data_IF_034025518568
#
_entry.id   IF_034025518568
#
_cell.length_a   1.000
_cell.length_b   1.000
_cell.length_c   1.000
_cell.angle_alpha   90.00
_cell.angle_beta   90.00
_cell.angle_gamma   90.00
#
_symmetry.space_group_name_H-M   'P 1'
#
loop_
_entity.id
_entity.type
_entity.pdbx_description
1 polymer ?
#
# COMPACT_ATOMS: atom_id res chain seq x y z
N UNK A 1 -10.32 -26.86 -9.95
CA UNK A 1 -10.98 -26.64 -11.45
C UNK A 1 -11.48 -25.10 -11.27
N UNK A 2 -10.50 -24.09 -11.77
CA UNK A 2 -10.57 -22.99 -11.48
C UNK A 2 -11.97 -22.12 -11.88
N UNK A 3 -12.83 -21.68 -11.63
CA UNK A 3 -14.50 -20.87 -11.54
C UNK A 3 -14.06 -20.23 -12.98
N UNK A 4 -14.77 -20.25 -13.80
CA UNK A 4 -15.31 -18.92 -14.48
C UNK A 4 -15.29 -17.65 -14.26
N UNK A 5 -14.88 -16.28 -14.57
CA UNK A 5 -15.10 -15.45 -13.97
C UNK A 5 -16.68 -15.16 -14.23
N UNK A 6 -17.45 -15.02 -14.94
CA UNK A 6 -19.05 -15.29 -14.95
C UNK A 6 -19.31 -16.02 -13.90
N UNK A 7 -18.94 -17.35 -13.60
CA UNK A 7 -19.87 -18.47 -12.73
C UNK A 7 -19.13 -17.86 -11.43
N UNK A 8 -17.88 -17.35 -11.58
CA UNK A 8 -17.88 -16.65 -9.61
C UNK A 8 -18.54 -14.98 -9.35
N UNK A 9 -18.76 -14.50 -10.84
CA UNK A 9 -19.67 -13.08 -10.84
C UNK A 9 -21.13 -13.58 -10.16
N UNK A 10 -21.75 -14.43 -10.63
CA UNK A 10 -23.27 -14.98 -10.20
C UNK A 10 -23.12 -15.38 -8.88
N UNK A 11 -22.21 -16.10 -8.27
CA UNK A 11 -22.19 -16.79 -7.09
C UNK A 11 -21.98 -15.13 -6.06
N UNK A 12 -21.26 -14.77 -6.45
CA UNK A 12 -21.03 -13.06 -6.00
C UNK A 12 -21.91 -12.14 -5.72
N UNK A 13 -22.40 -12.08 -6.58
CA UNK A 13 -23.66 -11.08 -6.37
C UNK A 13 -24.87 -11.68 -5.39
N UNK A 14 -25.31 -12.94 -5.09
CA UNK A 14 -25.85 -13.57 -4.08
C UNK A 14 -24.89 -12.83 -2.60
N UNK A 15 -23.69 -13.20 -2.47
CA UNK A 15 -23.12 -12.78 -1.37
C UNK A 15 -23.28 -10.63 -1.21
N UNK A 16 -23.05 -10.15 -2.14
CA UNK A 16 -23.07 -8.64 -2.20
C UNK A 16 -24.50 -8.51 -1.81
N UNK A 17 -25.74 -9.04 -2.20
CA UNK A 17 -26.71 -8.64 -1.81
C UNK A 17 -27.40 -9.00 -0.53
N UNK A 18 -26.66 -9.55 0.03
CA UNK A 18 -27.19 -10.10 1.24
C UNK A 18 -25.74 -9.58 2.15
N UNK A 19 -25.32 -8.67 1.65
CA UNK A 19 -24.40 -7.89 2.50
C UNK A 19 -23.31 -8.01 2.73
N UNK A 20 -22.61 -9.01 1.64
CA UNK A 20 -21.21 -9.84 1.90
C UNK A 20 -21.45 -10.41 3.24
N UNK A 21 -23.04 -11.03 3.80
CA UNK A 21 -22.72 -12.21 4.75
C UNK A 21 -22.06 -13.21 4.10
N UNK A 22 -21.40 -14.15 5.08
CA UNK A 22 -20.96 -15.28 4.73
C UNK A 22 -22.30 -16.38 5.40
N UNK A 23 -22.41 -17.22 4.37
CA UNK A 23 -24.09 -18.18 4.43
C UNK A 23 -22.91 -18.95 5.90
N UNK A 24 -24.22 -18.85 6.27
CA UNK A 24 -24.23 -19.84 8.04
C UNK A 24 -23.25 -20.93 7.95
N UNK A 25 -23.44 -21.92 7.12
CA UNK A 25 -22.55 -22.92 7.05
C UNK A 25 -21.31 -23.17 6.16
N UNK A 26 -20.88 -22.31 5.59
CA UNK A 26 -19.95 -21.85 4.76
C UNK A 26 -18.32 -21.76 5.68
N UNK A 27 -17.42 -22.26 5.68
CA UNK A 27 -16.28 -21.43 5.45
C UNK A 27 -15.55 -20.57 4.37
N UNK A 28 -14.96 -19.13 4.84
CA UNK A 28 -14.26 -18.38 4.33
C UNK A 28 -13.09 -18.84 3.43
N UNK A 29 -12.49 -19.47 4.20
CA UNK A 29 -11.50 -20.17 3.48
C UNK A 29 -11.20 -20.60 1.86
N UNK A 30 -11.93 -21.65 1.79
CA UNK A 30 -12.30 -22.58 0.64
C UNK A 30 -12.99 -21.17 -0.18
N UNK A 31 -13.56 -20.64 -0.18
CA UNK A 31 -14.49 -19.30 -1.25
C UNK A 31 -13.27 -18.47 -1.56
N UNK A 32 -12.11 -18.20 -0.47
CA UNK A 32 -10.97 -16.81 -0.57
C UNK A 32 -10.15 -17.31 -1.86
N UNK A 33 -10.01 -18.55 -1.67
CA UNK A 33 -8.73 -19.70 -2.50
C UNK A 33 -9.22 -19.87 -3.76
N UNK A 34 -11.14 -19.68 -3.97
CA UNK A 34 -11.35 -19.43 -4.99
C UNK A 34 -11.54 -17.84 -6.39
N UNK A 35 -11.39 -17.19 -4.72
CA UNK A 35 -11.42 -15.76 -5.69
C UNK A 35 -9.75 -15.20 -5.76
N UNK A 36 -9.48 -15.50 -5.06
CA UNK A 36 -7.69 -14.94 -5.10
C UNK A 36 -7.18 -15.06 -6.79
N UNK A 37 -7.40 -16.44 -7.57
CA UNK A 37 -6.84 -16.24 -8.64
C UNK A 37 -7.37 -15.19 -9.61
N UNK A 38 -8.49 -14.39 -9.27
CA UNK A 38 -8.95 -13.67 -10.13
C UNK A 38 -8.93 -12.12 -9.61
N UNK A 39 -7.75 -11.86 -9.00
CA UNK A 39 -7.98 -10.12 -8.26
C UNK A 39 -7.01 -9.59 -9.62
N UNK A 40 -6.34 -10.31 -10.50
CA UNK A 40 -5.75 -9.74 -11.93
C UNK A 40 -6.92 -9.40 -12.95
N UNK A 41 -8.36 -9.26 -12.51
CA UNK A 41 -9.16 -9.55 -13.59
C UNK A 41 -9.45 -8.27 -14.58
N UNK A 42 -8.95 -7.75 -15.40
CA UNK A 42 -9.68 -6.80 -15.75
C UNK A 42 -10.85 -6.20 -16.29
N UNK A 43 -11.49 -6.76 -15.31
CA UNK A 43 -13.39 -6.44 -15.19
C UNK A 43 -13.31 -5.75 -13.67
N UNK A 44 -13.40 -4.54 -14.06
CA UNK A 44 -13.56 -3.87 -12.15
C UNK A 44 -14.71 -4.24 -11.37
N UNK A 45 -15.80 -4.63 -11.48
CA UNK A 45 -16.61 -4.93 -11.04
C UNK A 45 -16.58 -6.39 -10.10
N UNK A 46 -15.96 -7.38 -11.09
CA UNK A 46 -15.94 -8.69 -10.31
C UNK A 46 -14.33 -8.13 -9.40
N UNK A 47 -13.46 -7.61 -9.93
CA UNK A 47 -12.36 -7.40 -8.92
C UNK A 47 -12.68 -6.64 -7.83
N UNK A 48 -12.93 -5.18 -7.83
CA UNK A 48 -13.09 -4.49 -6.44
C UNK A 48 -14.19 -4.86 -6.15
N UNK A 49 -15.92 -4.18 -7.00
CA UNK A 49 -16.77 -4.52 -5.77
C UNK A 49 -17.40 -5.81 -5.35
N UNK A 50 -16.74 -6.83 -6.16
CA UNK A 50 -17.24 -8.46 -5.40
C UNK A 50 -16.56 -9.26 -4.73
N UNK A 51 -15.19 -9.42 -5.13
CA UNK A 51 -13.90 -9.60 -5.37
C UNK A 51 -13.67 -9.00 -3.78
N UNK A 52 -13.04 -7.97 -3.58
CA UNK A 52 -12.09 -7.15 -2.77
C UNK A 52 -12.96 -7.13 -1.61
N UNK A 53 -14.08 -6.63 -1.86
CA UNK A 53 -15.41 -6.11 -0.97
C UNK A 53 -15.61 -7.27 -0.52
N UNK A 54 -15.92 -8.60 -0.51
CA UNK A 54 -16.37 -9.83 0.07
C UNK A 54 -15.24 -9.93 0.58
N UNK A 55 -13.84 -10.19 0.02
CA UNK A 55 -12.83 -10.00 1.08
C UNK A 55 -12.06 -9.59 2.42
N UNK A 56 -12.50 -8.35 1.82
CA UNK A 56 -12.42 -7.35 2.89
C UNK A 56 -13.65 -7.47 4.05
N UNK A 57 -14.92 -7.59 3.65
CA UNK A 57 -15.80 -8.01 4.56
C UNK A 57 -15.50 -9.14 5.95
N UNK A 58 -15.19 -10.13 5.02
CA UNK A 58 -14.66 -11.08 5.81
C UNK A 58 -13.34 -11.55 6.53
N UNK A 59 -12.62 -10.60 6.35
CA UNK A 59 -11.33 -10.61 6.93
C UNK A 59 -11.60 -9.50 8.22
N UNK A 60 -12.18 -8.41 8.26
CA UNK A 60 -12.35 -7.42 8.75
C UNK A 60 -13.69 -7.90 9.94
N UNK A 61 -14.57 -8.62 9.64
CA UNK A 61 -15.47 -9.21 10.85
C UNK A 61 -14.91 -10.63 10.81
N UNK A 62 -13.47 -11.01 11.30
CA UNK A 62 -12.74 -12.14 12.19
C UNK A 62 -13.21 -13.30 11.13
N UNK A 63 -14.08 -13.13 10.13
CA UNK A 63 -14.55 -14.86 9.91
C UNK A 63 -13.72 -15.54 9.43
N UNK A 64 -12.03 -15.68 10.02
CA UNK A 64 -11.03 -16.20 9.45
C UNK A 64 -10.22 -16.91 10.93
N UNK A 65 -9.54 -18.06 10.71
CA UNK A 65 -8.82 -18.11 11.61
C UNK A 65 -7.80 -17.83 11.81
N UNK A 66 -6.59 -17.64 12.65
CA UNK A 66 -5.16 -17.38 12.61
C UNK A 66 -4.92 -18.05 11.01
N UNK A 67 -4.35 -19.64 11.46
CA UNK A 67 -3.91 -20.36 10.42
C UNK A 67 -4.53 -19.93 8.89
N UNK A 68 -6.15 -19.96 8.71
CA UNK A 68 -6.25 -19.33 7.68
C UNK A 68 -6.05 -18.19 6.92
N UNK A 69 -5.64 -17.04 7.92
CA UNK A 69 -5.39 -15.69 7.86
C UNK A 69 -3.30 -15.67 7.31
N UNK A 70 -2.96 -16.55 7.83
CA UNK A 70 -1.18 -17.36 7.42
C UNK A 70 -1.24 -17.56 6.26
N UNK A 71 -2.41 -18.43 5.78
CA UNK A 71 -2.34 -19.21 4.28
C UNK A 71 -2.69 -18.02 3.69
N UNK A 72 -3.89 -16.76 3.60
CA UNK A 72 -4.11 -16.14 2.69
C UNK A 72 -2.50 -15.19 2.64
N UNK A 73 -1.80 -14.96 3.57
CA UNK A 73 -0.73 -13.83 3.54
C UNK A 73 0.15 -14.55 2.62
N UNK A 74 0.50 -16.16 2.69
CA UNK A 74 1.55 -16.58 2.15
C UNK A 74 1.43 -16.46 0.72
N UNK A 75 -0.02 -16.83 0.29
CA UNK A 75 -0.27 -16.87 -0.42
C UNK A 75 -0.06 -16.39 -1.59
N UNK A 76 -0.87 -14.61 -0.96
CA UNK A 76 -0.53 -12.86 -1.43
C UNK A 76 0.75 -12.60 -2.28
N UNK A 77 1.68 -13.57 -0.93
CA UNK A 77 3.31 -12.83 -0.83
C UNK A 77 3.62 -13.64 -2.01
N UNK A 78 3.26 -14.69 -3.28
CA UNK A 78 4.10 -15.28 -3.94
C UNK A 78 4.08 -14.97 -5.49
N UNK A 79 4.91 -15.19 -6.25
CA UNK A 79 5.37 -15.50 -7.85
C UNK A 79 4.21 -15.44 -8.42
N UNK A 80 2.85 -15.70 -8.20
CA UNK A 80 1.74 -16.11 -8.97
C UNK A 80 0.27 -14.73 -8.22
N UNK A 81 1.29 -14.02 -7.45
CA UNK A 81 0.40 -12.88 -6.91
C UNK A 81 0.81 -11.46 -6.59
N UNK A 82 1.54 -11.76 -5.67
CA UNK A 82 2.24 -10.10 -5.30
C UNK A 82 3.33 -9.91 -6.48
N UNK A 83 4.08 -11.00 -7.10
CA UNK A 83 5.45 -10.74 -7.82
C UNK A 83 5.34 -11.15 -8.99
N UNK A 84 3.51 -11.31 -9.46
CA UNK A 84 3.17 -11.86 -11.08
C UNK A 84 3.89 -10.79 -12.31
N UNK A 85 4.31 -11.39 -12.62
CA UNK A 85 5.18 -10.91 -13.74
C UNK A 85 5.64 -9.46 -13.52
N UNK A 86 6.05 -9.34 -12.39
CA UNK A 86 6.59 -8.03 -11.52
C UNK A 86 7.63 -7.46 -12.51
N UNK A 87 7.29 -6.06 -12.67
CA UNK A 87 8.45 -5.14 -14.10
C UNK A 87 7.65 -5.33 -15.25
N UNK A 88 6.57 -5.73 -15.76
CA UNK A 88 5.67 -5.34 -16.64
C UNK A 88 5.54 -4.15 -16.10
N UNK A 89 5.08 -3.45 -17.36
CA UNK A 89 4.30 -2.07 -17.32
C UNK A 89 3.56 -2.06 -18.28
N UNK A 90 2.32 -1.66 -18.16
CA UNK A 90 1.47 -1.36 -19.46
C UNK A 90 0.34 -2.36 -19.81
N UNK A 91 0.13 -3.28 -18.85
CA UNK A 91 -0.77 -4.72 -18.75
C UNK A 91 -1.31 -5.10 -17.75
N UNK A 92 -2.15 -5.56 -17.43
CA UNK A 92 -3.42 -5.95 -16.93
C UNK A 92 -2.82 -6.81 -15.62
N UNK A 93 -1.22 -7.42 -15.54
CA UNK A 93 -0.62 -8.17 -14.67
C UNK A 93 -0.67 -7.40 -13.65
N UNK A 94 -0.68 -6.13 -13.26
CA UNK A 94 -0.33 -5.11 -12.58
C UNK A 94 -1.78 -5.36 -11.38
N UNK A 95 -3.02 -5.53 -12.33
CA UNK A 95 -4.07 -5.62 -11.09
C UNK A 95 -3.95 -7.59 -10.10
N UNK A 96 -3.05 -7.97 -10.30
CA UNK A 96 -2.74 -8.95 -9.12
C UNK A 96 -2.21 -8.62 -8.48
N UNK A 97 -1.14 -7.93 -8.98
CA UNK A 97 -0.14 -7.07 -7.73
C UNK A 97 -0.49 -6.41 -6.68
N UNK A 98 -0.90 -5.61 -7.30
CA UNK A 98 -1.87 -5.05 -6.40
C UNK A 98 -3.11 -4.98 -5.43
N UNK A 99 -4.00 -5.76 -6.44
CA UNK A 99 -4.97 -6.32 -5.65
C UNK A 99 -4.70 -7.12 -4.39
N UNK A 100 -3.48 -7.90 -5.01
CA UNK A 100 -2.86 -8.89 -3.84
C UNK A 100 -1.94 -8.07 -2.86
N UNK A 101 -1.73 -7.05 -3.09
CA UNK A 101 -0.92 -6.28 -2.10
C UNK A 101 -2.65 -4.97 -0.94
N UNK A 102 -3.21 -4.93 -1.66
CA UNK A 102 -4.68 -4.18 -1.07
C UNK A 102 -5.29 -5.38 -0.03
N UNK A 103 -5.12 -6.72 0.00
CA UNK A 103 -5.73 -7.37 0.76
C UNK A 103 -4.51 -7.49 2.22
N UNK A 104 -3.37 -7.59 1.79
CA UNK A 104 -1.93 -7.68 3.42
C UNK A 104 -2.72 -6.60 4.39
N UNK A 105 -2.65 -4.88 4.31
CA UNK A 105 -3.37 -4.34 5.47
C UNK A 105 -4.20 -5.02 6.33
N UNK A 106 -5.37 -5.94 5.20
CA UNK A 106 -6.48 -5.93 6.05
C UNK A 106 -6.28 -7.42 7.00
N UNK A 107 -5.29 -8.12 6.98
CA UNK A 107 -4.29 -9.28 7.19
C UNK A 107 -3.62 -8.65 8.53
N UNK A 108 -3.06 -7.77 8.03
CA UNK A 108 -2.08 -7.20 9.37
C UNK A 108 -2.97 -6.19 10.38
N UNK A 109 -3.96 -5.41 9.69
CA UNK A 109 -5.05 -5.42 10.72
C UNK A 109 -5.52 -5.99 11.99
N UNK A 110 -5.94 -7.59 11.69
CA UNK A 110 -6.36 -8.54 12.73
C UNK A 110 -5.08 -9.11 13.13
N UNK A 111 -3.78 -9.23 12.62
CA UNK A 111 -2.75 -9.33 13.46
C UNK A 111 -2.44 -8.12 14.65
N UNK A 112 -2.58 -7.06 13.94
CA UNK A 112 -2.58 -6.03 15.50
C UNK A 112 -3.61 -5.79 16.31
N UNK A 113 -4.64 -6.64 16.50
CA UNK A 113 -5.60 -7.00 16.99
C UNK A 113 -5.48 -7.72 18.32
N UNK A 114 -5.13 -9.02 17.42
CA UNK A 114 -4.98 -10.37 17.76
C UNK A 114 -3.68 -10.80 17.27
N UNK A 115 -2.51 -10.69 17.85
CA UNK A 115 -0.86 -11.21 17.33
C UNK A 115 -1.21 -12.78 17.06
N UNK A 116 -1.15 -13.21 15.95
CA UNK A 116 -0.67 -14.84 15.27
C UNK A 116 0.10 -14.74 14.22
N UNK A 117 1.06 -13.67 13.69
CA UNK A 117 2.57 -13.44 12.84
C UNK A 117 3.52 -13.94 13.86
N UNK A 118 4.61 -14.76 13.62
CA UNK A 118 5.82 -14.86 14.50
C UNK A 118 6.59 -13.25 13.75
N UNK A 119 7.44 -12.73 14.33
CA UNK A 119 8.73 -11.72 14.72
C UNK A 119 9.23 -11.74 13.10
N UNK A 120 9.83 -13.73 12.54
CA UNK A 120 10.33 -13.76 11.64
C UNK A 120 9.34 -13.92 10.62
N UNK A 121 7.75 -13.63 10.39
CA UNK A 121 6.99 -13.66 9.62
C UNK A 121 6.88 -12.66 8.95
N UNK A 122 6.83 -11.83 10.18
CA UNK A 122 6.81 -9.74 9.76
C UNK A 122 7.83 -8.96 9.02
N UNK A 123 8.99 -9.79 9.70
CA UNK A 123 10.30 -9.60 9.01
C UNK A 123 10.45 -9.85 7.66
N UNK A 124 9.89 -11.39 7.03
CA UNK A 124 9.53 -11.47 5.91
C UNK A 124 8.39 -10.95 4.46
N UNK A 125 7.26 -10.73 5.70
CA UNK A 125 6.56 -9.70 4.40
C UNK A 125 7.42 -8.32 4.51
N UNK A 126 7.43 -7.53 5.47
CA UNK A 126 8.56 -6.39 5.41
C UNK A 126 9.66 -6.62 4.16
N UNK A 127 10.50 -7.14 4.25
CA UNK A 127 11.37 -7.63 3.04
C UNK A 127 11.25 -7.64 1.83
N UNK A 128 9.55 -8.75 1.69
CA UNK A 128 8.39 -8.53 0.28
C UNK A 128 8.01 -7.29 -0.51
N UNK A 129 7.12 -6.68 0.76
CA UNK A 129 6.53 -5.35 0.82
C UNK A 129 7.88 -4.17 0.15
N UNK A 130 8.99 -3.97 0.60
CA UNK A 130 10.27 -3.18 0.25
C UNK A 130 10.25 -3.39 -0.82
N UNK A 131 10.63 -5.20 -1.56
CA UNK A 131 11.41 -5.54 -2.48
C UNK A 131 9.80 -5.56 -3.97
N UNK A 132 8.80 -5.38 -3.61
CA UNK A 132 7.57 -5.18 -4.21
C UNK A 132 8.15 -3.66 -4.66
N UNK A 133 7.92 -2.93 -3.93
CA UNK A 133 7.95 -1.02 -4.23
C UNK A 133 8.95 -0.64 -4.83
N UNK A 134 10.01 -1.20 -4.77
CA UNK A 134 11.37 -0.76 -4.95
C UNK A 134 11.03 -1.61 -6.85
N UNK A 135 10.93 -2.85 -7.30
CA UNK A 135 10.66 -3.41 -8.40
C UNK A 135 9.52 -3.02 -9.34
N UNK A 136 8.68 -2.60 -8.51
CA UNK A 136 7.21 -2.35 -9.63
C UNK A 136 7.91 -1.20 -10.57
N UNK A 137 6.64 -1.59 -11.49
CA UNK A 137 7.19 -0.38 -12.56
C UNK A 137 5.72 0.33 -13.32
N UNK A 138 4.88 -0.60 -13.16
CA UNK A 138 3.54 -0.19 -13.35
C UNK A 138 2.72 0.52 -12.48
N UNK A 139 3.23 2.12 -12.34
CA UNK A 139 2.48 2.73 -11.29
C UNK A 139 1.25 3.52 -11.72
N UNK A 140 0.63 3.21 -12.90
CA UNK A 140 -0.52 3.59 -13.68
C UNK A 140 -1.82 3.91 -12.20
N UNK A 141 -2.80 5.15 -12.00
CA UNK A 141 -3.69 5.23 -10.90
C UNK A 141 -4.70 4.44 -11.58
N UNK A 142 -5.87 5.08 -12.22
CA UNK A 142 -6.57 4.68 -13.05
C UNK A 142 -6.63 4.40 -14.43
N UNK A 143 -6.79 3.35 -14.98
CA UNK A 143 -6.76 2.25 -16.24
C UNK A 143 -7.94 2.59 -16.74
N UNK A 144 -7.96 3.74 -18.32
CA UNK A 144 -9.05 4.09 -18.55
C UNK A 144 -9.08 2.51 -20.07
N UNK A 145 -8.30 2.08 -20.50
CA UNK A 145 -8.36 1.06 -21.40
C UNK A 145 -9.67 0.46 -21.23
N UNK A 146 -10.68 -0.16 -22.36
CA UNK A 146 -11.99 -0.85 -22.07
C UNK A 146 -11.43 -2.40 -21.56
N UNK A 147 -12.32 -3.01 -20.79
CA UNK A 147 -12.50 -4.07 -20.74
C UNK A 147 -13.25 -5.45 -21.53
N UNK A 148 -13.62 -6.06 -21.78
CA UNK A 148 -13.79 -7.43 -22.88
C UNK A 148 -15.68 -6.80 -22.84
N UNK A 149 -16.27 -5.88 -22.26
CA UNK A 149 -17.47 -5.53 -21.93
C UNK A 149 -17.61 -3.90 -22.55
N UNK A 150 -16.04 -3.25 -22.47
CA UNK A 150 -16.39 -1.81 -23.10
C UNK A 150 -16.30 -1.14 -21.51
N UNK A 151 -15.92 -1.39 -20.60
CA UNK A 151 -16.21 -0.78 -19.55
C UNK A 151 -14.72 -0.61 -19.43
N UNK A 152 -14.04 1.04 -18.01
CA UNK A 152 -13.02 1.20 -17.75
C UNK A 152 -12.41 0.01 -16.91
N UNK A 153 -10.79 -0.40 -17.20
CA UNK A 153 -10.42 -1.30 -16.49
C UNK A 153 -10.18 -1.00 -14.80
N UNK A 154 -10.41 0.03 -14.47
CA UNK A 154 -10.18 1.08 -13.33
C UNK A 154 -9.14 0.80 -12.52
N UNK A 155 -9.23 0.88 -11.08
CA UNK A 155 -7.73 1.15 -10.28
C UNK A 155 -6.93 0.21 -10.10
N UNK A 156 -5.65 1.06 -10.55
CA UNK A 156 -4.44 -0.11 -10.65
C UNK A 156 -3.62 -0.03 -8.98
N UNK A 157 -3.16 1.89 -8.84
CA UNK A 157 -2.40 2.01 -7.28
C UNK A 157 -2.37 0.75 -6.53
N UNK A 158 -1.01 0.63 -7.37
CA UNK A 158 -0.08 -0.04 -6.73
C UNK A 158 0.70 0.65 -5.57
N UNK A 159 1.39 1.86 -5.93
CA UNK A 159 1.67 2.25 -4.95
C UNK A 159 0.86 2.77 -3.88
N UNK A 160 -0.22 2.76 -3.79
CA UNK A 160 -1.03 3.35 -3.08
C UNK A 160 -1.52 2.10 -1.77
N UNK A 161 -1.54 1.09 -2.77
CA UNK A 161 -1.81 0.20 -1.82
C UNK A 161 -0.90 -0.42 -0.95
N UNK A 162 0.52 -0.09 -1.76
CA UNK A 162 1.41 -0.17 -0.82
C UNK A 162 1.93 0.45 0.23
N UNK A 163 1.06 1.57 0.17
CA UNK A 163 1.58 2.68 1.63
C UNK A 163 0.60 2.31 2.39
N UNK A 164 -0.56 1.49 2.03
CA UNK A 164 -1.61 1.08 3.12
C UNK A 164 -0.78 0.00 4.00
N UNK A 165 -0.66 -1.22 3.18
CA UNK A 165 0.24 -1.99 3.68
C UNK A 165 1.16 -1.76 4.51
N UNK A 166 2.47 -0.77 4.01
CA UNK A 166 3.16 -0.22 5.26
C UNK A 166 2.84 0.51 5.85
N UNK A 167 1.61 1.41 6.27
CA UNK A 167 0.82 1.83 7.47
C UNK A 167 0.39 0.55 8.36
N UNK A 168 -0.04 -0.41 8.37
CA UNK A 168 -0.46 -1.75 8.98
C UNK A 168 0.56 -2.06 9.58
N UNK A 169 1.88 -1.93 8.67
CA UNK A 169 3.15 -3.09 9.50
C UNK A 169 4.07 -2.15 10.08
N UNK A 170 4.20 -1.00 10.01
CA UNK A 170 4.65 -0.28 10.77
C UNK A 170 4.24 0.26 12.25
N UNK A 171 3.14 0.03 12.19
CA UNK A 171 2.53 -0.55 13.64
C UNK A 171 3.01 -1.83 14.27
N UNK A 172 2.91 -2.55 13.55
CA UNK A 172 3.19 -3.78 14.46
C UNK A 172 4.44 -3.72 15.32
N UNK A 173 3.97 -4.73 16.55
CA UNK A 173 4.95 -4.00 17.61
C UNK A 173 6.66 -4.66 17.82
N UNK A 174 6.80 -5.82 16.69
CA UNK A 174 7.76 -6.88 17.01
C UNK A 174 8.61 -5.95 15.81
N UNK A 175 8.38 -5.13 14.99
CA UNK A 175 9.37 -4.27 14.37
C UNK A 175 9.97 -3.35 14.95
N UNK A 176 11.20 -3.13 15.22
CA UNK A 176 12.28 -2.11 15.81
C UNK A 176 12.43 -0.93 14.79
N UNK A 177 13.67 -0.09 15.25
CA UNK A 177 14.03 1.05 14.70
C UNK A 177 14.32 0.86 13.29
N UNK A 178 15.34 -0.36 13.05
CA UNK A 178 16.10 -0.98 11.97
C UNK A 178 15.11 -1.14 10.83
N UNK A 179 13.93 -1.86 11.08
CA UNK A 179 12.76 -2.75 9.98
C UNK A 179 12.30 -0.98 9.59
N UNK A 180 11.93 -0.49 10.64
CA UNK A 180 10.92 1.11 9.96
C UNK A 180 11.63 1.98 9.51
N UNK A 181 13.39 2.28 9.76
CA UNK A 181 13.93 3.20 8.74
C UNK A 181 14.42 2.87 7.36
N UNK A 182 14.20 1.12 7.19
CA UNK A 182 14.15 0.76 6.20
C UNK A 182 12.48 1.13 4.69
N UNK A 183 11.40 1.34 5.82
CA UNK A 183 10.47 1.50 5.34
C UNK A 183 10.13 3.04 4.91
N UNK A 184 10.91 3.82 5.84
CA UNK A 184 11.07 5.47 5.88
C UNK A 184 11.75 5.71 4.53
N UNK A 185 12.98 4.72 4.18
CA UNK A 185 13.67 5.00 3.07
C UNK A 185 13.11 4.25 2.25
N UNK A 186 12.67 2.95 2.07
CA UNK A 186 11.90 3.05 0.87
C UNK A 186 10.59 4.15 0.11
N UNK A 187 10.03 4.63 1.20
CA UNK A 187 8.88 5.61 0.69
C UNK A 187 9.72 6.51 0.43
N UNK A 188 10.75 7.38 0.71
CA UNK A 188 11.46 8.63 -0.18
C UNK A 188 12.22 8.03 -1.37
N UNK A 189 12.53 6.77 -1.34
CA UNK A 189 13.00 6.21 -2.85
C UNK A 189 11.91 6.31 -3.84
N UNK A 190 10.50 5.98 -3.24
CA UNK A 190 9.24 6.11 -4.04
C UNK A 190 8.89 7.18 -4.42
N UNK A 191 8.86 7.85 -3.57
CA UNK A 191 8.48 9.51 -3.68
C UNK A 191 9.32 10.52 -4.80
N UNK A 192 10.67 9.79 -5.13
CA UNK A 192 11.29 10.45 -5.86
C UNK A 192 11.33 9.78 -7.18
N UNK A 193 9.97 8.77 -7.53
CA UNK A 193 10.29 8.42 -8.61
C UNK A 193 10.02 9.56 -9.67
N UNK A 194 10.74 9.38 -11.08
CA UNK A 194 11.37 10.25 -12.06
C UNK A 194 10.36 9.69 -13.45
N UNK A 195 9.09 9.05 -13.46
CA UNK A 195 8.98 8.37 -14.72
C UNK A 195 7.65 9.46 -14.95
N UNK A 196 6.71 9.18 -13.64
CA UNK A 196 5.05 10.15 -13.69
C UNK A 196 5.61 11.11 -12.51
N UNK A 197 4.37 11.62 -12.71
CA UNK A 197 4.11 12.71 -11.99
C UNK A 197 2.87 11.81 -10.87
N UNK A 198 2.65 11.49 -10.19
CA UNK A 198 1.45 11.06 -9.16
C UNK A 198 0.54 12.06 -8.85
N UNK A 199 -0.59 11.59 -9.47
CA UNK A 199 -1.52 12.22 -9.50
C UNK A 199 -3.39 11.67 -8.96
N UNK A 200 -2.95 10.74 -8.55
CA UNK A 200 -4.29 9.88 -7.44
C UNK A 200 -4.07 9.78 -5.72
N UNK A 201 -3.25 11.30 -5.55
CA UNK A 201 -3.12 11.32 -3.99
C UNK A 201 -2.23 10.20 -3.28
N UNK A 202 -1.18 9.31 -4.01
CA UNK A 202 -0.09 8.59 -3.98
C UNK A 202 0.77 9.07 -2.65
N UNK A 203 0.67 10.59 -3.23
CA UNK A 203 1.76 11.35 -2.29
C UNK A 203 0.94 11.71 -0.84
N UNK A 204 -0.54 11.74 -0.59
CA UNK A 204 -1.00 11.80 0.37
C UNK A 204 -0.85 10.08 1.30
N UNK A 205 -1.02 9.12 0.57
CA UNK A 205 -0.96 8.01 0.72
C UNK A 205 0.22 7.68 1.77
N UNK A 206 1.09 7.66 1.11
CA UNK A 206 2.80 7.35 1.23
C UNK A 206 2.80 7.93 2.82
N UNK A 207 2.23 9.20 2.89
CA UNK A 207 2.83 10.01 4.39
C UNK A 207 1.84 9.14 5.71
N UNK A 208 0.81 8.57 5.56
CA UNK A 208 0.47 7.47 6.51
C UNK A 208 1.33 6.47 7.04
N UNK A 209 2.21 5.72 6.49
CA UNK A 209 2.90 5.07 6.67
C UNK A 209 4.45 5.84 7.74
N UNK A 210 4.69 6.96 7.45
CA UNK A 210 5.26 8.56 8.24
C UNK A 210 4.91 8.67 9.75
N UNK A 211 3.63 8.72 9.69
CA UNK A 211 3.39 8.97 10.56
C UNK A 211 3.03 8.08 11.53
N UNK A 212 3.10 6.50 11.45
CA UNK A 212 2.37 5.24 11.65
C UNK A 212 3.99 4.91 12.47
N UNK A 213 4.88 5.07 11.36
CA UNK A 213 6.68 4.46 11.95
C UNK A 213 6.87 5.60 13.24
N UNK A 214 6.67 7.29 12.94
CA UNK A 214 7.07 7.75 14.56
C UNK A 214 6.51 8.37 15.40
N UNK A 215 4.87 7.59 15.32
CA UNK A 215 3.75 7.19 16.11
C UNK A 215 4.62 6.31 17.34
N UNK A 216 5.44 5.35 16.72
CA UNK A 216 5.84 3.75 17.09
C UNK A 216 7.16 4.40 18.63
N UNK A 217 7.38 5.92 18.23
CA UNK A 217 8.40 6.44 19.57
C UNK A 217 9.46 5.44 19.22
N UNK A 218 10.10 5.16 19.15
CA UNK A 218 11.43 3.81 18.62
C UNK A 218 12.42 5.01 17.92
N UNK A 219 12.44 5.94 17.03
CA UNK A 219 13.18 7.08 16.06
C UNK A 219 13.36 7.85 16.93
N UNK A 220 14.87 8.79 16.59
CA UNK A 220 15.12 9.29 17.21
C UNK A 220 15.01 10.88 16.07
N UNK A 221 14.99 12.30 17.32
CA UNK A 221 15.09 13.39 16.31
C UNK A 221 16.07 12.87 15.40
N UNK A 222 17.35 12.29 15.53
CA UNK A 222 18.18 12.32 14.37
C UNK A 222 18.10 11.52 13.44
N UNK A 223 17.21 10.29 13.33
CA UNK A 223 17.08 9.73 12.43
C UNK A 223 16.14 10.39 11.72
N UNK A 224 14.58 10.60 12.02
CA UNK A 224 14.20 11.57 11.25
C UNK A 224 14.83 13.11 10.61
N UNK A 225 15.71 13.63 11.01
CA UNK A 225 16.21 14.64 10.21
C UNK A 225 17.38 13.95 9.39
N UNK A 226 18.04 13.23 9.48
CA UNK A 226 18.60 12.38 8.46
C UNK A 226 17.91 11.80 7.13
N UNK A 227 16.81 11.14 7.59
CA UNK A 227 15.81 10.97 6.40
C UNK A 227 15.32 12.00 5.58
N UNK A 228 15.29 13.34 6.05
CA UNK A 228 14.47 14.95 5.80
C UNK A 228 15.74 14.73 4.92
N UNK A 229 17.07 14.63 5.33
CA UNK A 229 17.70 15.15 4.83
C UNK A 229 18.51 14.63 3.29
N UNK A 230 17.86 13.03 3.37
CA UNK A 230 18.30 12.62 2.03
C UNK A 230 17.29 13.07 1.19
N UNK A 231 16.02 13.81 1.02
CA UNK A 231 15.08 14.60 0.21
C UNK A 231 16.22 15.25 -0.99
N UNK A 232 16.47 16.19 -0.34
CA UNK A 232 17.33 17.11 -0.77
C UNK A 232 17.91 17.20 -2.37
N UNK A 233 19.06 16.28 -2.24
CA UNK A 233 19.71 15.58 -3.31
C UNK A 233 19.05 15.06 -4.25
N UNK A 234 17.68 14.30 -4.09
CA UNK A 234 16.54 13.63 -4.86
C UNK A 234 16.33 15.03 -5.81
N UNK A 235 15.39 16.05 -5.24
CA UNK A 235 14.55 17.09 -5.76
C UNK A 235 15.64 17.97 -6.45
N UNK A 236 17.08 17.74 -6.06
CA UNK A 236 17.98 18.98 -7.02
C UNK A 236 18.03 18.30 -8.08
N UNK A 237 18.11 16.92 -8.82
CA UNK A 237 18.64 16.86 -9.63
C UNK A 237 18.14 17.93 -11.04
N UNK A 238 19.32 17.71 -12.15
CA UNK A 238 19.15 18.90 -13.03
C UNK A 238 19.04 17.39 -14.36
N UNK A 239 19.28 16.17 -14.45
CA UNK A 239 19.02 15.85 -16.07
C UNK A 239 18.55 14.26 -15.29
N UNK A 240 18.51 13.21 -15.98
CA UNK A 240 17.86 13.84 -17.44
C UNK A 240 16.86 14.26 -17.36
N UNK A 241 16.24 15.46 -18.35
CA UNK A 241 15.21 16.56 -18.78
C UNK A 241 14.36 15.17 -19.37
N UNK A 242 12.95 15.15 -19.32
CA UNK A 242 12.20 15.94 -18.32
C UNK A 242 11.87 15.48 -16.50
N UNK A 243 12.70 13.73 -16.75
CA UNK A 243 12.33 12.87 -15.65
C UNK A 243 13.02 14.24 -13.86
N UNK A 244 14.17 14.77 -14.20
CA UNK A 244 14.55 15.59 -12.83
C UNK A 244 13.12 16.24 -12.37
N UNK A 245 12.51 16.68 -13.28
CA UNK A 245 11.39 17.87 -13.22
C UNK A 245 10.11 16.82 -12.45
N UNK A 246 9.63 15.55 -12.83
CA UNK A 246 8.93 15.07 -12.42
C UNK A 246 9.43 14.41 -11.39
N UNK A 247 10.28 13.85 -10.73
CA UNK A 247 11.42 13.46 -9.50
C UNK A 247 11.24 14.71 -8.51
N UNK A 248 11.69 15.93 -9.04
CA UNK A 248 11.51 17.62 -7.93
C UNK A 248 9.92 17.64 -7.53
N UNK A 249 9.03 17.52 -8.61
CA UNK A 249 7.53 17.64 -8.38
C UNK A 249 7.10 16.68 -7.41
N UNK A 250 7.12 15.43 -7.88
CA UNK A 250 6.73 14.14 -6.80
C UNK A 250 7.45 14.65 -5.38
N UNK A 251 8.45 14.81 -5.04
CA UNK A 251 9.24 15.25 -3.69
C UNK A 251 8.68 15.93 -3.09
N UNK A 252 8.47 17.18 -4.13
CA UNK A 252 7.99 18.70 -3.28
C UNK A 252 6.56 18.20 -2.80
N UNK A 253 5.70 17.53 -3.80
CA UNK A 253 4.26 17.26 -3.25
C UNK A 253 3.83 16.59 -2.14
N UNK A 254 5.01 14.97 -1.68
CA UNK A 254 4.80 14.43 -0.50
C UNK A 254 5.21 15.13 0.75
N UNK A 255 6.16 15.88 0.62
CA UNK A 255 6.57 17.09 1.39
C UNK A 255 5.62 17.48 1.79
N UNK A 256 5.36 18.25 0.83
CA UNK A 256 3.80 19.13 1.15
C UNK A 256 2.88 18.62 1.87
N UNK A 257 2.67 17.56 1.53
CA UNK A 257 1.64 16.54 1.86
C UNK A 257 2.09 16.27 3.17
N UNK A 258 3.18 15.93 4.02
CA UNK A 258 3.66 15.94 5.01
C UNK A 258 3.88 16.93 6.15
N UNK A 259 4.13 18.23 5.46
CA UNK A 259 3.84 19.23 6.22
C UNK A 259 2.45 19.53 6.72
N UNK A 260 1.66 19.18 5.89
CA UNK A 260 0.12 19.79 6.19
C UNK A 260 -0.57 18.28 7.15
N UNK A 261 -0.12 17.48 7.02
CA UNK A 261 0.04 16.00 7.74
C UNK A 261 0.51 16.11 9.38
N UNK A 262 1.42 16.65 9.59
CA UNK A 262 2.41 16.97 10.70
C UNK A 262 1.53 17.85 11.15
N UNK A 263 0.70 19.19 10.83
CA UNK A 263 -0.02 19.71 11.77
C UNK A 263 -1.62 19.87 12.07
N UNK A 264 -1.91 18.30 11.56
CA UNK A 264 -3.29 17.94 12.21
C UNK A 264 -3.26 17.93 13.52
N UNK A 265 -4.36 18.51 14.20
CA UNK A 265 -4.78 17.19 15.56
C UNK A 265 -4.47 16.08 15.33
N UNK A 266 -4.55 15.25 14.86
CA UNK A 266 -5.11 13.89 14.84
C UNK A 266 -3.34 13.42 14.67
N UNK A 267 -2.49 14.20 14.14
CA UNK A 267 -1.36 13.70 13.79
C UNK A 267 -0.55 13.78 15.44
N UNK A 268 -0.66 15.10 16.26
CA UNK A 268 -0.04 15.19 17.33
C UNK A 268 -0.79 14.30 18.42
N UNK A 269 -2.08 13.43 18.17
CA UNK A 269 -2.45 12.33 19.06
C UNK A 269 -1.62 11.66 19.42
N UNK A 270 -1.61 10.72 17.54
CA UNK A 270 -0.50 9.83 17.31
C UNK A 270 1.20 10.16 18.16
N UNK A 271 1.95 11.21 17.60
CA UNK A 271 3.33 11.52 17.79
C UNK A 271 3.49 11.95 18.78
N UNK A 272 2.90 12.59 18.85
CA UNK A 272 2.81 13.89 20.43
C UNK A 272 2.98 15.68 19.79
N UNK A 273 2.68 16.52 20.45
CA UNK A 273 2.40 17.83 20.12
C UNK A 273 3.65 18.12 19.66
N UNK A 274 4.58 18.21 20.50
CA UNK A 274 6.04 18.61 20.15
C UNK A 274 6.66 18.15 19.19
N UNK A 275 6.31 16.56 19.00
CA UNK A 275 7.00 15.48 17.78
C UNK A 275 6.34 16.19 16.59
N UNK A 276 4.92 16.00 16.64
CA UNK A 276 4.25 16.55 15.41
C UNK A 276 4.90 18.52 15.10
N UNK A 277 5.15 19.26 15.87
CA UNK A 277 5.62 20.98 15.94
C UNK A 277 6.76 20.64 15.04
N UNK A 278 7.85 19.32 15.37
CA UNK A 278 9.15 19.50 15.03
C UNK A 278 9.28 19.27 13.82
N UNK A 279 8.22 18.34 13.60
CA UNK A 279 8.31 17.54 11.86
C UNK A 279 7.85 18.65 10.88
N UNK A 280 6.88 19.13 11.25
CA UNK A 280 6.62 20.56 10.46
C UNK A 280 7.44 21.17 10.23
N UNK A 281 8.25 21.28 10.67
CA UNK A 281 9.61 22.63 11.12
C UNK A 281 10.66 21.99 9.98
N UNK A 282 11.17 20.89 10.55
CA UNK A 282 11.86 20.43 9.92
C UNK A 282 11.53 19.93 8.05
N UNK A 283 10.38 19.51 7.91
CA UNK A 283 9.95 19.50 6.32
C UNK A 283 9.77 21.14 5.94
N UNK A 284 9.22 22.15 6.39
CA UNK A 284 9.30 23.13 6.18
C UNK A 284 10.69 23.88 5.51
N UNK A 285 11.87 23.94 6.62
CA UNK A 285 13.37 23.73 6.61
C UNK A 285 13.89 22.92 4.73
N UNK A 286 13.43 21.66 4.73
CA UNK A 286 13.25 20.87 3.84
C UNK A 286 13.09 21.11 2.67
N UNK A 287 11.62 21.58 2.32
CA UNK A 287 11.25 22.28 1.33
C UNK A 287 11.80 23.58 0.83
N UNK A 288 12.21 24.66 1.64
CA UNK A 288 12.92 25.56 1.46
C UNK A 288 14.35 25.83 0.96
N UNK A 289 15.00 24.72 0.99
CA UNK A 289 16.21 23.92 0.40
C UNK A 289 16.26 23.80 -1.21
N UNK A 290 15.08 22.89 -1.18
CA UNK A 290 14.80 22.34 -2.57
C UNK A 290 13.86 23.28 -3.59
N UNK A 291 13.51 24.84 -3.31
CA UNK A 291 12.57 25.67 -3.88
C UNK A 291 13.10 26.34 -4.91
N UNK A 292 14.47 25.92 -5.22
CA UNK A 292 14.89 26.68 -6.34
C UNK A 292 14.81 26.37 -7.86
N UNK A 293 13.81 25.83 -7.69
CA UNK A 293 13.21 25.76 -9.54
C UNK A 293 11.77 26.13 -9.31
#
# INVERSE_FOLDING_TARGET
MRLSERALKDQLYEIADNDFALPEQAKALPRALEMLPHLGSPDAELRDDLIYSTLAAWILAGRFEDDDLKSLLRQLLTEEHLFYKLGESDTDSVFMRSFSMLLVPLILSQHRERPFLMPYELRDVNVKLLDYLEREQDLRGFVLEEDEMGEPKGWAYAVAHTADALDELAQCKELGSEELLEILTAIRQKTAESKIVFVHLEDERLVTPVIAALGRKVLTPTDVQSWLDGFVPLARQTEPFPDCYRQAQNVKNFLRSLYFRARKPETAEQIGDNSANALAELVLKTLQQIALF
#
